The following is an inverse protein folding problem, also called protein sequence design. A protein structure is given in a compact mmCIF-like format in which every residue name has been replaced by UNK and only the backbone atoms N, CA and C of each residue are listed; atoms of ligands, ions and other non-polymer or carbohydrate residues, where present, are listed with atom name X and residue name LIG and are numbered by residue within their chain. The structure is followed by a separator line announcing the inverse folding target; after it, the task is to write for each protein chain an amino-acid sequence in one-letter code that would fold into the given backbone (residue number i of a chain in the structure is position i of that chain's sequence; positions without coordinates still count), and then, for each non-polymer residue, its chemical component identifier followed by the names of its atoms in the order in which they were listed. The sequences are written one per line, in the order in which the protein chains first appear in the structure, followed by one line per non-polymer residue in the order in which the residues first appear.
data_IF_001755849267
#
_entry.id   IF_001755849267
#
_cell.length_a   1.000
_cell.length_b   1.000
_cell.length_c   1.000
_cell.angle_alpha   90.00
_cell.angle_beta   90.00
_cell.angle_gamma   90.00
#
_symmetry.space_group_name_H-M   'P 1'
#
loop_
_entity.id
_entity.type
_entity.pdbx_description
1 polymer ?
#
# COMPACT_ATOMS: atom_id res chain seq x y z
N UNK A 1 4.12 13.33 8.88
CA UNK A 1 4.11 11.95 9.84
C UNK A 1 3.19 11.01 8.98
N UNK A 2 3.93 9.86 8.83
CA UNK A 2 3.56 8.77 8.25
C UNK A 2 2.25 7.82 8.74
N UNK A 3 1.32 7.91 8.51
CA UNK A 3 0.35 7.45 9.08
C UNK A 3 0.10 5.48 9.08
N UNK A 4 0.67 4.63 10.08
CA UNK A 4 0.51 3.88 10.32
C UNK A 4 -0.80 2.71 9.73
N UNK A 5 -1.46 2.25 9.41
CA UNK A 5 -2.45 1.59 8.95
C UNK A 5 -2.69 -0.03 9.47
N UNK A 6 -3.43 -0.61 10.11
CA UNK A 6 -3.64 -1.72 10.81
C UNK A 6 -3.25 -3.38 9.85
N UNK A 7 -3.27 -2.54 8.39
CA UNK A 7 -3.06 -4.19 7.38
C UNK A 7 -1.40 -3.80 6.79
N UNK A 8 -0.99 -2.97 7.17
CA UNK A 8 0.59 -2.79 6.86
C UNK A 8 1.60 -3.82 6.60
N UNK A 9 1.43 -4.62 7.84
CA UNK A 9 2.46 -5.57 7.91
C UNK A 9 2.59 -6.51 7.69
N UNK A 10 0.60 -6.83 7.07
CA UNK A 10 0.26 -8.32 5.85
C UNK A 10 0.56 -7.57 4.89
N UNK A 11 0.68 -6.08 4.56
CA UNK A 11 0.61 -5.68 3.13
C UNK A 11 2.86 -5.95 2.69
N UNK A 12 3.29 -5.46 3.65
CA UNK A 12 4.54 -5.82 3.42
C UNK A 12 5.06 -7.04 3.40
N UNK A 13 4.68 -8.00 4.56
CA UNK A 13 4.53 -9.61 4.26
C UNK A 13 4.32 -9.56 2.86
N UNK A 14 3.57 -9.34 2.14
CA UNK A 14 3.12 -10.28 0.88
C UNK A 14 3.06 -9.67 -0.07
N UNK A 15 2.78 -8.30 -0.14
CA UNK A 15 3.17 -7.43 -1.68
C UNK A 15 4.11 -7.89 -2.10
N UNK A 16 3.65 -7.94 -3.58
CA UNK A 16 4.93 -7.67 -4.83
C UNK A 16 5.71 -7.01 -4.91
N UNK A 17 6.83 -6.59 -5.28
CA UNK A 17 7.28 -5.12 -5.77
C UNK A 17 6.67 -5.08 -7.24
N UNK A 18 6.13 -3.66 -7.68
CA UNK A 18 5.69 -3.59 -8.99
C UNK A 18 6.49 -3.27 -9.39
N UNK A 19 7.33 -2.72 -9.92
CA UNK A 19 8.73 -2.28 -10.67
C UNK A 19 9.66 -2.82 -10.23
N UNK A 20 11.52 -2.37 -10.75
CA UNK A 20 12.10 -2.05 -10.58
C UNK A 20 12.97 -3.25 -10.53
N UNK A 21 14.27 -3.59 -10.28
CA UNK A 21 15.17 -4.36 -10.26
C UNK A 21 14.65 -5.88 -9.51
N UNK A 22 13.45 -5.57 -8.51
CA UNK A 22 13.35 -7.16 -7.49
C UNK A 22 11.56 -7.02 -7.89
N UNK A 23 11.31 -6.12 -9.11
CA UNK A 23 9.94 -6.73 -9.54
C UNK A 23 9.60 -7.94 -8.96
N UNK A 24 8.31 -8.20 -9.00
CA UNK A 24 7.55 -9.42 -8.35
C UNK A 24 7.82 -10.34 -6.81
N UNK A 25 9.02 -9.67 -6.73
CA UNK A 25 9.40 -10.08 -4.80
C UNK A 25 8.71 -9.53 -3.90
N UNK A 26 8.64 -9.99 -2.82
CA UNK A 26 7.94 -9.68 -1.82
C UNK A 26 8.60 -8.40 -0.76
N UNK A 27 7.89 -7.14 -0.32
CA UNK A 27 8.29 -6.39 0.12
C UNK A 27 9.36 -6.66 1.39
N UNK A 28 8.94 -7.38 1.92
CA UNK A 28 9.69 -7.83 3.52
C UNK A 28 11.30 -8.71 2.45
N UNK A 29 11.30 -8.88 1.45
CA UNK A 29 12.67 -9.87 0.92
C UNK A 29 13.21 -8.90 -0.04
N UNK A 30 12.89 -7.99 -0.22
CA UNK A 30 13.69 -6.97 -0.96
C UNK A 30 15.16 -6.83 0.10
N UNK A 31 16.46 -6.48 -0.51
CA UNK A 31 17.47 -6.34 -0.39
C UNK A 31 17.55 -4.26 0.72
N UNK A 32 18.22 -4.55 1.77
CA UNK A 32 17.93 -3.91 2.59
C UNK A 32 18.68 -2.16 2.05
N UNK A 33 20.04 -2.57 1.12
CA UNK A 33 20.42 -1.66 0.28
C UNK A 33 19.79 -1.21 -0.44
N UNK A 34 18.80 -2.03 -1.17
CA UNK A 34 17.84 -1.44 -2.11
C UNK A 34 16.49 -0.22 -1.38
N UNK A 35 16.33 -0.65 -0.28
CA UNK A 35 15.06 0.18 0.75
C UNK A 35 15.89 1.87 1.04
N UNK A 36 17.39 1.14 1.44
CA UNK A 36 18.23 2.38 1.56
C UNK A 36 18.25 3.61 0.39
N UNK A 37 18.72 2.72 -0.68
CA UNK A 37 18.47 3.56 -1.85
C UNK A 37 17.50 4.72 -2.16
N UNK A 38 15.83 3.79 -2.10
CA UNK A 38 14.98 4.85 -2.02
C UNK A 38 14.53 5.68 -1.10
N UNK A 39 15.31 5.54 0.22
CA UNK A 39 15.18 6.81 0.97
C UNK A 39 16.18 7.65 0.73
N UNK A 40 17.01 7.48 0.15
CA UNK A 40 18.64 8.24 -0.47
C UNK A 40 17.89 9.30 -1.46
N UNK A 41 17.18 8.34 -2.70
CA UNK A 41 16.75 9.43 -4.03
C UNK A 41 15.74 9.86 -4.26
N UNK A 42 14.63 9.30 -3.47
CA UNK A 42 13.11 9.36 -3.12
C UNK A 42 12.44 8.75 -3.35
N UNK A 43 11.33 8.16 -1.94
CA UNK A 43 9.87 7.27 -2.16
C UNK A 43 9.33 7.68 -3.40
N UNK A 44 8.82 6.56 -3.72
CA UNK A 44 7.44 6.53 -4.72
C UNK A 44 6.15 6.97 -3.88
N UNK A 45 5.23 7.85 -4.59
CA UNK A 45 4.16 8.19 -3.73
C UNK A 45 3.13 7.32 -3.86
N UNK A 46 2.30 7.71 -2.75
CA UNK A 46 1.02 6.64 -2.84
C UNK A 46 1.28 5.37 -1.61
N UNK A 47 0.61 4.69 -1.74
CA UNK A 47 0.72 3.27 -0.92
C UNK A 47 2.19 2.52 -0.63
N UNK A 48 2.69 2.10 -2.15
CA UNK A 48 3.93 1.43 -2.07
C UNK A 48 5.35 2.35 -1.49
N UNK A 49 4.95 3.62 -1.66
CA UNK A 49 6.23 4.19 -1.17
C UNK A 49 6.12 4.17 0.82
N UNK A 50 5.14 4.53 1.08
CA UNK A 50 4.58 4.30 2.81
C UNK A 50 5.14 3.07 3.22
N UNK A 51 4.37 2.13 2.34
CA UNK A 51 5.21 0.63 2.54
C UNK A 51 6.58 0.33 2.99
N UNK A 52 7.41 1.28 1.77
CA UNK A 52 8.97 0.91 1.23
C UNK A 52 8.98 2.03 2.94
N UNK A 53 8.69 3.35 3.09
CA UNK A 53 9.24 4.02 4.19
C UNK A 53 9.57 3.76 5.26
N UNK A 54 8.06 2.30 6.08
CA UNK A 54 7.76 1.90 6.75
C UNK A 54 8.24 0.15 7.31
N UNK A 55 8.61 0.12 5.92
CA UNK A 55 9.85 -1.11 5.51
C UNK A 55 11.35 -0.91 5.94
N UNK A 56 11.81 0.45 5.70
CA UNK A 56 13.13 1.09 5.98
C UNK A 56 13.31 0.78 7.40
N UNK A 57 11.83 1.62 7.86
CA UNK A 57 12.45 1.44 10.04
C UNK A 57 12.44 -0.07 10.48
N UNK A 58 11.53 -0.84 10.41
CA UNK A 58 11.74 -2.10 10.10
C UNK A 58 12.95 -3.08 9.94
N UNK A 59 13.79 -2.61 8.75
CA UNK A 59 15.24 -3.11 8.45
C UNK A 59 15.70 -2.54 9.56
N UNK A 60 16.03 -1.14 9.67
CA UNK A 60 16.79 -0.47 10.18
C UNK A 60 17.14 -0.77 12.27
N UNK A 61 15.96 -1.30 12.21
CA UNK A 61 15.84 -1.92 13.98
C UNK A 61 15.43 -3.58 14.00
N UNK A 62 16.22 -4.12 13.12
CA UNK A 62 16.11 -5.75 12.58
C UNK A 62 14.66 -6.45 13.24
N UNK A 63 13.58 -5.62 12.97
CA UNK A 63 12.59 -6.14 13.38
C UNK A 63 11.40 -7.37 11.77
N UNK A 64 12.28 -7.44 11.47
CA UNK A 64 11.82 -8.48 9.89
C UNK A 64 11.55 -9.95 10.55
N UNK A 65 12.26 -10.24 11.78
CA UNK A 65 11.25 -12.14 12.50
C UNK A 65 10.03 -11.77 12.59
N UNK A 66 8.95 -10.65 13.15
CA UNK A 66 8.18 -10.39 12.99
C UNK A 66 7.22 -10.63 12.13
N UNK A 67 7.93 -10.59 10.52
CA UNK A 67 6.82 -10.96 9.68
C UNK A 67 6.72 -12.68 9.32
N UNK A 68 7.51 -13.40 9.66
CA UNK A 68 7.28 -14.81 9.37
C UNK A 68 6.10 -15.40 9.95
N UNK A 69 5.19 -15.27 10.51
CA UNK A 69 4.10 -15.60 11.02
C UNK A 69 2.59 -14.94 10.03
N UNK A 70 3.06 -13.34 9.45
CA UNK A 70 2.00 -12.91 8.60
C UNK A 70 2.68 -13.22 6.58
N UNK A 71 3.77 -14.06 6.95
CA UNK A 71 3.77 -14.69 5.29
C UNK A 71 1.96 -15.45 4.90
N UNK A 72 1.68 -15.49 3.82
CA UNK A 72 0.58 -16.23 3.21
C UNK A 72 -0.84 -15.66 3.72
N UNK A 73 -0.60 -14.32 4.31
CA UNK A 73 -2.07 -14.28 5.13
C UNK A 73 -2.62 -13.09 4.42
N UNK A 74 -4.23 -13.52 4.10
CA UNK A 74 -4.53 -12.83 2.90
C UNK A 74 -5.58 -11.72 3.88
N UNK A 75 -4.77 -10.26 3.48
CA UNK A 75 -5.47 -9.25 3.73
C UNK A 75 -7.40 -9.16 3.79
N UNK A 76 -8.13 -9.36 4.25
CA UNK A 76 -9.86 -9.47 4.11
C UNK A 76 -9.64 -7.58 4.15
N UNK A 77 -9.95 -6.94 3.01
CA UNK A 77 -9.74 -5.50 3.03
C UNK A 77 -10.49 -5.30 4.28
N UNK A 78 -10.30 -4.32 5.06
CA UNK A 78 -11.17 -3.53 5.84
C UNK A 78 -12.16 -2.94 5.82
N UNK A 79 -13.08 -3.41 6.00
CA UNK A 79 -14.69 -3.00 5.60
C UNK A 79 -14.50 -1.55 5.23
N UNK A 80 -13.82 -1.28 3.88
CA UNK A 80 -14.22 0.61 3.44
C UNK A 80 -15.39 1.51 4.03
N UNK A 81 -15.39 2.04 5.10
CA UNK A 81 -16.39 3.03 5.30
C UNK A 81 -16.87 3.69 4.49
N UNK A 82 -17.87 3.38 3.59
CA UNK A 82 -18.72 4.22 2.84
C UNK A 82 -17.59 5.02 1.57
N UNK A 83 -17.38 4.55 0.14
CA UNK A 83 -17.65 5.33 -1.13
C UNK A 83 -19.30 5.33 -1.54
N UNK A 84 -19.70 6.18 -1.22
CA UNK A 84 -20.81 6.70 -1.81
C UNK A 84 -20.90 6.09 -3.58
N UNK A 85 -21.86 5.05 -3.15
CA UNK A 85 -22.44 4.75 -4.54
C UNK A 85 -22.54 5.90 -5.52
N UNK A 86 -22.01 6.02 -6.79
CA UNK A 86 -22.18 6.70 -7.98
C UNK A 86 -23.32 6.71 -8.05
N UNK A 87 -24.77 6.50 -7.54
CA UNK A 87 -26.28 5.90 -7.95
C UNK A 87 -27.08 6.98 -8.38
N UNK A 88 -26.23 8.05 -7.67
CA UNK A 88 -27.49 9.72 -7.65
C UNK A 88 -26.76 10.15 -9.18
N UNK A 89 -26.03 9.89 -10.08
CA UNK A 89 -25.92 10.42 -11.66
C UNK A 89 -26.97 10.42 -12.51
N UNK A 90 -28.26 9.68 -12.09
CA UNK A 90 -29.17 9.72 -13.07
C UNK A 90 -30.62 10.67 -12.37
N UNK A 91 -30.51 11.25 -12.56
CA UNK A 91 -31.41 12.58 -12.25
C UNK A 91 -30.94 13.87 -12.55
N UNK A 92 -30.39 14.30 -13.50
CA UNK A 92 -30.03 15.17 -14.46
C UNK A 92 -30.50 15.03 -15.44
N UNK A 93 -31.32 14.30 -16.30
CA UNK A 93 -31.28 14.65 -17.65
C UNK A 93 -32.98 14.41 -17.62
N UNK A 94 -34.23 16.06 -17.27
CA UNK A 94 -35.52 16.07 -17.58
C UNK A 94 -35.82 17.29 -16.49
N UNK A 95 -35.62 18.49 -17.16
CA UNK A 95 -35.88 19.67 -16.90
C UNK A 95 -36.25 20.52 -17.84
N UNK A 96 -35.27 20.52 -18.94
CA UNK A 96 -35.15 22.32 -19.99
C UNK A 96 -35.41 21.39 -20.98
N UNK A 97 -36.42 21.35 -21.97
CA UNK A 97 -36.94 21.74 -22.96
C UNK A 97 -38.36 22.34 -22.89
N UNK A 98 -37.84 23.92 -23.10
CA UNK A 98 -39.01 24.63 -23.50
C UNK A 98 -39.25 24.37 -25.18
N UNK A 99 -40.75 24.51 -25.51
CA UNK A 99 -41.10 24.60 -26.64
C UNK A 99 -40.65 25.59 -27.74
#
# INVERSE_FOLDING_TARGET
MNEFQPNDLIKIANLKMPFGKYKGRALIDLPEAYIIWFHKKGIPEGEIGRLIAQLYDIKANGLEYLFNPLRGVDVKPAATKGKKSVRDLRTFKDSHSPK
#
